data_IF_868913006560
#
_entry.id   IF_868913006560
#
_cell.length_a   1.000
_cell.length_b   1.000
_cell.length_c   1.000
_cell.angle_alpha   90.00
_cell.angle_beta   90.00
_cell.angle_gamma   90.00
#
_symmetry.space_group_name_H-M   'P 1'
#
loop_
_entity.id
_entity.type
_entity.pdbx_description
1 polymer ?
#
# COMPACT_ATOMS: atom_id res chain seq x y z
N UNK A 1 -0.18 33.40 7.35
CA UNK A 1 0.59 32.57 6.66
C UNK A 1 0.06 31.70 6.48
N UNK A 2 0.42 31.02 5.23
CA UNK A 2 -0.67 29.90 4.55
C UNK A 2 -2.13 29.59 5.33
N UNK A 3 -2.60 31.19 4.64
CA UNK A 3 -4.18 30.91 4.50
C UNK A 3 -4.79 30.09 3.57
N UNK A 4 -4.17 29.46 2.55
CA UNK A 4 -4.28 28.15 1.66
C UNK A 4 -3.77 27.13 1.64
N UNK A 5 -3.00 26.43 2.56
CA UNK A 5 -2.12 25.43 2.86
C UNK A 5 -3.26 24.29 3.31
N UNK A 6 -3.43 23.62 2.06
CA UNK A 6 -4.56 22.61 2.37
C UNK A 6 -3.94 21.10 2.51
N UNK A 7 -2.55 20.85 2.92
CA UNK A 7 -1.83 20.19 3.07
C UNK A 7 -2.60 18.85 4.27
N UNK A 8 -2.87 20.01 5.37
CA UNK A 8 -3.42 18.88 6.77
C UNK A 8 -4.30 18.20 6.20
N UNK A 9 -5.70 19.30 5.55
CA UNK A 9 -6.91 18.25 4.56
C UNK A 9 -6.71 17.25 3.63
N UNK A 10 -5.81 17.34 3.24
CA UNK A 10 -5.33 16.15 2.28
C UNK A 10 -4.65 14.85 2.41
N UNK A 11 -3.41 15.40 3.41
CA UNK A 11 -2.77 14.19 4.80
C UNK A 11 -3.69 13.28 4.96
N UNK A 12 -4.99 14.15 5.53
CA UNK A 12 -6.37 13.15 6.48
C UNK A 12 -6.33 11.87 5.15
N UNK A 13 -6.67 12.16 3.90
CA UNK A 13 -7.01 11.01 2.83
C UNK A 13 -6.14 10.64 2.14
N UNK A 14 -4.87 10.14 2.38
CA UNK A 14 -3.42 9.91 1.72
C UNK A 14 -3.26 8.78 2.57
N UNK A 15 -1.83 8.15 2.38
CA UNK A 15 -1.49 7.00 3.17
C UNK A 15 -0.11 8.28 3.41
N UNK A 16 0.48 7.50 4.67
CA UNK A 16 1.36 8.23 5.42
C UNK A 16 2.70 8.56 4.10
N UNK A 17 3.19 7.72 3.34
CA UNK A 17 4.22 7.90 2.51
C UNK A 17 3.69 8.57 1.29
N UNK A 18 2.63 9.11 1.07
CA UNK A 18 2.17 10.09 -0.10
C UNK A 18 2.22 10.96 0.77
N UNK A 19 1.99 11.04 2.14
CA UNK A 19 2.17 12.85 2.80
C UNK A 19 3.51 13.36 2.69
N UNK A 20 4.74 12.40 2.96
CA UNK A 20 6.19 13.10 3.09
C UNK A 20 6.61 13.78 1.71
N UNK A 21 6.30 13.74 0.50
CA UNK A 21 6.48 14.60 -0.21
C UNK A 21 5.99 16.07 -0.46
N UNK A 22 4.41 16.09 0.31
CA UNK A 22 4.13 17.37 0.83
C UNK A 22 4.42 18.17 2.06
N UNK A 23 5.25 17.77 2.69
CA UNK A 23 6.25 17.95 3.60
C UNK A 23 7.44 18.52 3.05
N UNK A 24 8.24 17.47 2.27
CA UNK A 24 9.39 18.06 1.43
C UNK A 24 8.94 19.59 0.75
N UNK A 25 7.74 19.43 0.01
CA UNK A 25 7.41 20.46 -0.46
C UNK A 25 7.26 21.86 0.27
N UNK A 26 7.08 21.56 1.47
CA UNK A 26 6.29 22.57 2.68
C UNK A 26 7.88 23.18 3.29
N UNK A 27 8.93 22.10 3.15
CA UNK A 27 10.38 22.85 3.55
C UNK A 27 10.93 23.40 2.43
N UNK A 28 10.72 23.63 1.27
CA UNK A 28 11.40 23.82 0.14
C UNK A 28 10.82 25.21 -0.15
N UNK A 29 9.75 25.58 0.09
CA UNK A 29 8.97 26.43 -0.15
C UNK A 29 9.18 27.19 1.55
N UNK A 30 9.96 27.36 2.42
CA UNK A 30 9.73 27.50 3.71
C UNK A 30 8.64 27.96 4.28
N UNK A 31 7.57 27.33 3.74
CA UNK A 31 6.45 27.86 4.63
C UNK A 31 5.81 27.89 6.30
N UNK A 32 6.65 26.99 6.52
CA UNK A 32 7.07 26.72 8.31
C UNK A 32 8.51 26.85 8.58
N UNK A 33 8.45 26.81 9.87
CA UNK A 33 10.04 27.43 10.69
C UNK A 33 10.90 25.46 10.33
N UNK A 34 11.83 25.25 10.15
CA UNK A 34 12.48 24.24 9.53
C UNK A 34 12.76 23.24 10.91
N UNK A 35 12.67 23.66 12.04
CA UNK A 35 12.45 22.53 13.90
C UNK A 35 10.82 21.85 12.96
N UNK A 36 9.50 22.97 12.89
CA UNK A 36 8.53 22.67 12.77
C UNK A 36 8.08 21.09 11.97
N UNK A 37 8.71 21.35 10.57
CA UNK A 37 8.81 20.22 9.75
C UNK A 37 9.38 18.82 9.82
N UNK A 38 10.35 19.64 10.53
CA UNK A 38 11.18 17.59 10.85
C UNK A 38 10.54 17.52 12.00
N UNK A 39 10.19 17.71 13.03
CA UNK A 39 9.24 17.09 13.96
C UNK A 39 8.09 16.40 13.38
N UNK A 40 7.48 16.93 12.48
CA UNK A 40 6.34 16.44 11.83
C UNK A 40 7.02 15.69 10.56
N UNK A 41 7.71 15.40 10.04
CA UNK A 41 8.22 14.13 9.74
C UNK A 41 8.95 13.26 10.12
N UNK A 42 9.34 13.61 11.71
CA UNK A 42 9.66 12.39 12.40
C UNK A 42 8.31 11.44 12.92
N UNK A 43 7.14 12.64 13.52
CA UNK A 43 5.99 11.68 13.80
C UNK A 43 5.43 10.99 12.54
N UNK A 44 5.19 11.61 11.31
CA UNK A 44 4.51 10.74 10.73
C UNK A 44 5.70 9.55 10.05
N UNK A 45 7.18 9.68 10.37
CA UNK A 45 8.12 8.23 9.95
C UNK A 45 7.97 7.23 11.29
N UNK A 46 7.43 7.64 12.39
CA UNK A 46 7.11 6.54 13.73
C UNK A 46 6.54 5.83 13.36
N UNK A 47 5.28 5.64 12.04
CA UNK A 47 4.27 4.89 11.91
C UNK A 47 5.04 3.90 11.03
N UNK A 48 5.87 4.32 10.00
CA UNK A 48 6.66 3.85 8.88
C UNK A 48 7.92 2.15 9.40
N UNK A 49 8.28 1.83 8.53
CA UNK A 49 10.05 1.39 8.53
C UNK A 49 10.86 1.72 7.74
N UNK A 50 10.72 3.03 7.62
CA UNK A 50 12.03 3.88 7.40
C UNK A 50 12.70 4.61 8.44
N UNK A 51 13.21 3.25 9.32
CA UNK A 51 14.16 3.76 10.36
C UNK A 51 15.31 4.80 9.81
N UNK A 52 16.11 4.39 8.74
CA UNK A 52 17.24 4.62 8.26
C UNK A 52 16.53 6.19 8.48
N UNK A 53 16.37 6.35 7.81
CA UNK A 53 15.23 8.17 7.02
C UNK A 53 14.89 8.72 8.06
N UNK A 54 14.23 8.43 9.11
CA UNK A 54 14.16 8.53 10.62
C UNK A 54 14.89 9.27 11.80
N UNK A 55 16.02 8.32 10.95
CA UNK A 55 16.96 8.33 12.09
C UNK A 55 18.18 9.86 11.37
N UNK A 56 17.88 9.45 9.96
CA UNK A 56 18.87 11.02 9.63
C UNK A 56 17.96 12.52 9.68
N UNK A 57 16.84 12.24 9.89
CA UNK A 57 15.96 13.36 10.16
C UNK A 57 16.00 13.62 11.63
N UNK A 58 16.13 13.04 12.68
CA UNK A 58 16.54 13.36 14.09
C UNK A 58 17.97 13.88 14.18
N UNK A 59 18.87 13.47 13.38
CA UNK A 59 20.47 13.67 13.52
C UNK A 59 20.20 14.80 13.11
N UNK A 60 19.33 15.71 12.14
CA UNK A 60 19.53 16.97 10.93
C UNK A 60 18.79 17.86 12.40
N UNK A 61 17.80 17.35 13.01
CA UNK A 61 16.72 18.35 13.71
C UNK A 61 17.69 18.75 14.92
N UNK A 62 18.28 17.87 15.42
CA UNK A 62 19.44 17.64 16.82
C UNK A 62 20.62 18.26 16.64
N UNK A 63 21.26 18.50 15.37
CA UNK A 63 22.65 18.67 15.24
C UNK A 63 23.23 17.68 15.60
N UNK A 64 23.03 16.34 16.04
CA UNK A 64 23.61 15.14 16.51
C UNK A 64 24.14 14.00 15.55
N UNK A 65 25.16 13.64 15.76
CA UNK A 65 25.29 12.24 15.03
C UNK A 65 24.47 11.05 16.21
N UNK A 66 24.42 11.34 17.66
CA UNK A 66 23.80 10.27 18.46
C UNK A 66 22.90 10.01 17.77
N UNK A 67 21.77 8.91 17.68
CA UNK A 67 20.36 8.00 17.85
C UNK A 67 20.07 7.58 18.69
N UNK A 68 18.82 8.13 19.39
CA UNK A 68 18.19 7.01 20.44
C UNK A 68 18.46 5.92 20.29
N UNK A 69 18.88 5.13 21.30
CA UNK A 69 18.36 3.42 21.35
C UNK A 69 17.15 2.60 20.88
N UNK A 70 15.82 3.57 21.22
CA UNK A 70 14.75 2.53 20.69
C UNK A 70 14.86 2.41 19.37
N UNK A 71 15.34 3.80 18.40
CA UNK A 71 15.46 3.72 16.83
C UNK A 71 16.28 3.09 16.71
N UNK A 72 17.47 2.42 17.10
CA UNK A 72 18.82 1.56 16.88
C UNK A 72 17.98 -0.08 17.26
N UNK A 73 16.92 0.02 18.52
CA UNK A 73 16.50 -1.44 18.19
C UNK A 73 15.73 -1.57 17.29
N UNK A 74 14.68 -0.95 17.00
CA UNK A 74 13.15 -1.17 15.72
C UNK A 74 14.60 -1.39 14.92
N UNK A 75 15.37 -0.70 14.25
CA UNK A 75 16.01 -0.99 13.07
C UNK A 75 16.81 -2.21 12.69
N UNK A 76 16.91 -3.12 14.47
CA UNK A 76 17.59 -4.45 14.48
C UNK A 76 16.07 -5.44 14.01
N UNK A 77 14.70 -5.17 14.19
CA UNK A 77 13.76 -5.67 14.40
C UNK A 77 13.24 -5.59 13.19
N UNK A 78 12.88 -4.19 12.46
CA UNK A 78 12.85 -4.14 11.11
C UNK A 78 13.59 -5.20 9.72
N UNK A 79 15.06 -4.89 10.42
CA UNK A 79 15.86 -5.88 9.14
C UNK A 79 15.76 -6.88 9.77
N UNK A 80 15.48 -8.01 10.72
CA UNK A 80 15.18 -9.21 11.05
C UNK A 80 13.95 -9.68 10.73
N UNK A 81 12.80 -8.91 9.95
CA UNK A 81 11.77 -9.40 10.30
C UNK A 81 11.98 -8.98 8.12
N UNK A 82 12.23 -8.30 7.53
CA UNK A 82 12.77 -8.41 6.22
C UNK A 82 13.03 -9.55 6.02
N UNK A 83 14.09 -10.30 6.70
CA UNK A 83 14.95 -10.86 6.33
C UNK A 83 14.09 -12.65 6.30
N UNK A 84 13.36 -12.15 7.46
CA UNK A 84 12.23 -13.86 8.08
C UNK A 84 11.16 -13.83 6.51
N UNK A 85 10.52 -12.33 5.96
CA UNK A 85 9.81 -12.20 4.97
C UNK A 85 10.67 -12.57 3.60
N UNK A 86 11.60 -12.32 3.41
CA UNK A 86 12.23 -12.52 2.40
C UNK A 86 12.54 -14.40 1.98
N UNK A 87 12.89 -14.92 2.78
CA UNK A 87 13.12 -16.30 2.86
C UNK A 87 12.02 -17.06 2.77
N UNK A 88 10.72 -16.45 3.46
CA UNK A 88 9.15 -17.17 3.38
C UNK A 88 9.23 -17.00 2.06
N UNK A 89 9.08 -16.03 1.43
CA UNK A 89 8.56 -15.46 -0.23
C UNK A 89 9.57 -15.97 -1.28
N UNK A 90 10.94 -16.34 -0.95
CA UNK A 90 12.11 -16.48 -1.74
C UNK A 90 11.71 -17.73 -2.41
N UNK A 91 10.62 -19.06 -2.17
CA UNK A 91 10.82 -19.84 -2.93
C UNK A 91 9.63 -19.46 -4.60
N UNK A 92 8.39 -18.74 -4.22
CA UNK A 92 7.43 -18.08 -4.76
C UNK A 92 8.28 -16.78 -5.64
N UNK A 93 9.21 -15.78 -5.22
CA UNK A 93 9.71 -14.68 -5.70
C UNK A 93 11.20 -15.72 -6.82
N UNK A 94 11.55 -16.62 -6.65
CA UNK A 94 12.39 -17.89 -7.50
C UNK A 94 11.53 -18.35 -8.74
N UNK A 95 10.71 -18.96 -8.38
CA UNK A 95 9.83 -19.04 -9.58
C UNK A 95 9.25 -17.94 -10.20
N UNK A 96 8.53 -17.24 -9.92
CA UNK A 96 8.35 -15.87 -10.84
C UNK A 96 9.66 -14.76 -11.51
N UNK A 97 10.84 -15.09 -11.23
CA UNK A 97 12.10 -14.53 -11.67
C UNK A 97 12.16 -15.45 -13.01
N UNK A 98 11.74 -16.72 -13.39
CA UNK A 98 11.85 -17.43 -13.66
C UNK A 98 11.10 -17.60 -15.45
N UNK A 99 11.30 -16.80 -15.93
CA UNK A 99 10.54 -16.48 -17.78
C UNK A 99 9.94 -17.82 -18.31
N UNK A 100 10.77 -19.09 -17.95
CA UNK A 100 10.48 -20.44 -18.52
C UNK A 100 8.99 -20.63 -17.53
N UNK A 101 9.39 -20.69 -16.10
CA UNK A 101 7.98 -21.36 -15.28
C UNK A 101 7.01 -20.21 -15.57
N UNK A 102 6.99 -19.39 -15.65
CA UNK A 102 6.22 -18.20 -15.89
C UNK A 102 5.43 -18.13 -16.56
N UNK A 103 5.89 -18.77 -18.07
CA UNK A 103 5.21 -19.48 -19.30
C UNK A 103 3.88 -20.54 -18.58
N UNK A 104 3.42 -21.22 -17.93
CA UNK A 104 3.40 -22.03 -17.40
C UNK A 104 1.79 -21.48 -16.83
N UNK A 105 1.75 -20.83 -15.96
CA UNK A 105 0.98 -19.44 -15.58
C UNK A 105 -0.49 -19.76 -16.25
N UNK A 106 -1.47 -19.60 -15.99
CA UNK A 106 -2.33 -19.81 -16.74
C UNK A 106 -3.78 -18.46 -16.55
N UNK A 107 -4.32 -17.79 -17.25
CA UNK A 107 -5.36 -16.97 -16.72
C UNK A 107 -5.95 -17.42 -15.44
N UNK A 108 -6.38 -19.02 -15.77
CA UNK A 108 -6.85 -19.93 -14.24
C UNK A 108 -5.88 -19.50 -12.94
N UNK A 109 -6.34 -18.88 -12.17
CA UNK A 109 -5.56 -18.64 -10.84
C UNK A 109 -5.94 -19.89 -9.77
N UNK A 110 -6.96 -20.37 -10.12
CA UNK A 110 -7.08 -21.81 -9.39
C UNK A 110 -6.21 -23.28 -9.49
N UNK A 111 -5.85 -23.31 -10.84
CA UNK A 111 -4.78 -23.86 -11.70
C UNK A 111 -3.65 -23.57 -11.00
N UNK A 112 -3.63 -22.42 -11.57
CA UNK A 112 -2.23 -21.92 -10.77
C UNK A 112 -1.53 -22.28 -9.46
N UNK A 113 -2.69 -22.31 -8.54
CA UNK A 113 -2.45 -22.33 -7.23
C UNK A 113 -1.90 -23.82 -7.09
N UNK A 114 -2.99 -24.39 -7.59
CA UNK A 114 -2.56 -25.85 -7.52
C UNK A 114 -1.09 -26.94 -8.25
N UNK A 115 -1.22 -26.09 -9.11
CA UNK A 115 -0.06 -26.32 -10.43
C UNK A 115 1.13 -25.91 -9.01
N UNK A 116 1.65 -24.32 -8.86
CA UNK A 116 2.60 -24.18 -8.12
C UNK A 116 2.35 -25.30 -6.59
N UNK A 117 1.29 -25.43 -6.21
CA UNK A 117 1.67 -26.49 -4.53
C UNK A 117 2.31 -28.10 -4.93
N UNK A 118 1.56 -28.06 -6.23
CA UNK A 118 1.78 -29.29 -6.71
C UNK A 118 3.26 -30.18 -7.37
N UNK A 119 3.83 -29.04 -7.95
CA UNK A 119 5.24 -29.42 -8.93
C UNK A 119 6.08 -28.53 -7.88
N UNK A 120 5.72 -27.56 -7.33
CA UNK A 120 6.46 -26.45 -6.75
C UNK A 120 6.63 -26.58 -5.24
N UNK A 121 5.66 -27.07 -4.51
CA UNK A 121 5.53 -26.64 -3.11
C UNK A 121 5.50 -25.76 -2.63
N UNK A 122 4.94 -24.92 -3.54
CA UNK A 122 4.75 -23.63 -3.11
C UNK A 122 3.08 -23.38 -2.52
N UNK A 123 2.30 -23.22 -1.49
CA UNK A 123 1.01 -23.48 -1.06
C UNK A 123 0.45 -21.42 -0.83
N UNK A 124 -0.02 -21.63 -0.08
CA UNK A 124 -0.95 -20.64 -0.15
C UNK A 124 -0.23 -19.27 1.00
N UNK A 125 0.32 -20.23 1.99
CA UNK A 125 1.55 -19.13 2.90
C UNK A 125 2.56 -18.45 2.33
N UNK A 126 3.35 -19.16 1.07
CA UNK A 126 4.10 -18.64 0.64
C UNK A 126 4.10 -17.13 -0.32
N UNK A 127 2.35 -17.38 -0.83
CA UNK A 127 1.76 -16.50 -1.20
C UNK A 127 1.14 -15.13 -0.35
N UNK A 128 0.32 -15.65 0.51
CA UNK A 128 0.85 -14.22 1.49
C UNK A 128 1.90 -14.21 2.14
N UNK A 129 2.86 -14.28 2.45
CA UNK A 129 3.77 -14.34 2.59
C UNK A 129 4.62 -13.04 1.74
N UNK A 130 4.42 -13.68 0.21
CA UNK A 130 4.87 -12.30 -0.59
C UNK A 130 4.10 -11.45 -0.67
N UNK A 131 2.89 -10.94 -0.40
CA UNK A 131 1.88 -10.07 -0.02
C UNK A 131 2.57 -9.23 1.21
N UNK A 132 2.72 -10.36 1.92
CA UNK A 132 3.01 -9.33 3.57
C UNK A 132 4.55 -8.92 3.21
N UNK A 133 5.36 -9.47 2.18
CA UNK A 133 6.79 -9.13 1.86
C UNK A 133 6.49 -7.61 1.19
N UNK A 134 6.03 -7.52 0.31
CA UNK A 134 5.63 -6.76 -0.83
C UNK A 134 4.95 -5.21 0.09
N UNK A 135 4.89 -5.18 0.97
CA UNK A 135 3.14 -4.62 1.91
C UNK A 135 4.86 -4.03 2.74
N UNK A 136 5.52 -4.64 3.80
CA UNK A 136 6.94 -4.58 4.45
C UNK A 136 7.99 -3.72 3.60
N UNK A 137 8.14 -4.15 2.49
CA UNK A 137 9.04 -3.53 1.15
C UNK A 137 8.33 -1.81 1.34
N UNK A 138 7.06 -1.46 1.39
CA UNK A 138 6.62 -0.46 0.60
C UNK A 138 7.10 0.26 2.25
N UNK A 139 7.01 -0.12 3.46
CA UNK A 139 6.77 0.38 4.75
C UNK A 139 8.15 1.07 5.19
N UNK A 140 8.94 0.07 4.36
CA UNK A 140 10.38 0.00 4.61
C UNK A 140 10.60 1.21 3.26
N UNK A 141 10.25 1.93 2.32
CA UNK A 141 10.09 2.83 1.47
C UNK A 141 10.94 2.23 -0.08
N UNK A 142 10.84 1.26 0.09
CA UNK A 142 11.33 0.28 -1.06
C UNK A 142 10.05 0.15 -2.38
N UNK A 143 9.70 0.92 -2.89
CA UNK A 143 8.11 1.48 -3.56
C UNK A 143 8.41 0.25 -4.97
N UNK A 144 9.91 0.49 -5.40
CA UNK A 144 10.11 -0.35 -6.90
C UNK A 144 9.70 -1.89 -6.54
N UNK A 145 10.37 -2.69 -5.52
CA UNK A 145 10.00 -3.88 -5.55
C UNK A 145 9.02 -4.21 -4.89
N UNK A 146 7.99 -2.72 -3.97
CA UNK A 146 6.72 -3.60 -3.68
C UNK A 146 5.74 -3.38 -4.61
N UNK A 147 6.06 -2.54 -5.43
CA UNK A 147 4.98 -2.11 -6.92
C UNK A 147 5.08 -3.48 -8.11
N UNK A 148 6.50 -4.03 -7.61
CA UNK A 148 6.71 -5.38 -9.01
C UNK A 148 6.23 -6.66 -7.93
N UNK A 149 6.25 -6.59 -6.79
CA UNK A 149 5.71 -7.65 -6.00
C UNK A 149 4.11 -7.88 -5.77
N UNK A 150 3.52 -6.77 -5.73
CA UNK A 150 2.19 -6.54 -5.59
C UNK A 150 1.13 -6.81 -7.01
N UNK A 151 2.22 -6.73 -8.08
CA UNK A 151 1.59 -7.39 -9.52
C UNK A 151 1.84 -8.57 -9.21
N UNK A 152 2.59 -9.27 -8.63
CA UNK A 152 3.40 -10.86 -9.09
C UNK A 152 1.88 -10.92 -8.30
N UNK A 153 1.48 -10.80 -6.73
CA UNK A 153 0.72 -11.02 -6.00
C UNK A 153 -0.77 -11.09 -6.82
N UNK A 154 -0.82 -10.00 -7.71
CA UNK A 154 -2.42 -9.86 -7.64
C UNK A 154 -2.64 -11.17 -9.20
N UNK A 155 -1.66 -11.83 -10.02
CA UNK A 155 -1.96 -12.61 -10.97
C UNK A 155 -2.55 -14.14 -10.32
N UNK A 156 -2.12 -14.12 -8.70
CA UNK A 156 -2.16 -15.57 -8.29
C UNK A 156 -3.20 -15.32 -6.89
N UNK A 157 -3.55 -14.27 -6.38
CA UNK A 157 -4.58 -14.05 -5.42
C UNK A 157 -6.05 -14.12 -5.88
N UNK A 158 -6.36 -15.20 -5.41
CA UNK A 158 -7.94 -15.59 -5.48
C UNK A 158 -9.19 -14.33 -4.53
N UNK A 159 -8.49 -13.71 -3.48
CA UNK A 159 -9.19 -13.01 -2.64
C UNK A 159 -9.34 -11.64 -3.66
N UNK A 160 -10.64 -11.10 -3.93
CA UNK A 160 -11.37 -10.00 -4.26
C UNK A 160 -10.57 -8.48 -3.48
N UNK A 161 -10.87 -8.95 -2.10
CA UNK A 161 -10.12 -7.16 -1.31
C UNK A 161 -9.13 -7.14 -1.20
N UNK A 162 -8.17 -8.44 -1.01
CA UNK A 162 -6.69 -8.44 -0.78
C UNK A 162 -6.37 -8.07 -2.46
N UNK A 163 -6.58 -8.64 -3.43
CA UNK A 163 -6.26 -8.06 -4.50
C UNK A 163 -6.57 -6.41 -4.75
N UNK A 164 -7.65 -5.73 -4.22
CA UNK A 164 -7.85 -4.39 -4.28
C UNK A 164 -6.98 -4.05 -3.74
N UNK A 165 -6.62 -4.05 -2.32
CA UNK A 165 -5.49 -3.71 -1.33
C UNK A 165 -4.29 -3.89 -1.82
N UNK A 166 -3.94 -4.56 -3.02
CA UNK A 166 -2.72 -5.05 -3.73
C UNK A 166 -2.51 -3.70 -5.16
N UNK A 167 -3.45 -3.67 -5.44
CA UNK A 167 -4.08 -2.57 -6.33
C UNK A 167 -3.84 -1.07 -6.01
N UNK A 168 -4.08 -0.83 -4.85
CA UNK A 168 -3.96 0.48 -3.89
C UNK A 168 -2.51 0.61 -3.57
N UNK A 169 -1.77 -0.51 -3.04
CA UNK A 169 -0.50 -0.56 -2.73
C UNK A 169 0.66 -0.71 -3.81
N UNK A 170 0.45 -0.43 -5.02
CA UNK A 170 0.93 -0.56 -6.57
C UNK A 170 0.89 0.69 -7.36
N UNK A 171 -0.49 1.45 -6.63
CA UNK A 171 -1.03 2.57 -7.05
C UNK A 171 -0.24 3.87 -6.38
N UNK A 172 -0.24 3.41 -4.94
CA UNK A 172 0.97 4.71 -4.31
C UNK A 172 2.22 4.49 -4.57
N UNK A 173 2.54 3.19 -4.36
CA UNK A 173 3.88 3.08 -5.04
C UNK A 173 4.46 3.74 -6.94
N UNK A 174 3.93 3.37 -7.08
CA UNK A 174 4.43 3.88 -8.42
C UNK A 174 3.99 5.56 -8.43
N UNK A 175 3.07 5.97 -7.76
CA UNK A 175 2.87 7.52 -7.66
C UNK A 175 4.08 7.98 -6.83
N UNK A 176 4.83 7.61 -6.03
CA UNK A 176 5.81 7.80 -4.97
C UNK A 176 7.03 7.51 -5.88
N UNK A 177 7.41 7.29 -6.87
CA UNK A 177 8.04 6.68 -8.15
C UNK A 177 8.06 8.14 -9.05
N UNK A 178 6.73 8.50 -9.27
CA UNK A 178 6.90 9.06 -10.65
C UNK A 178 6.35 9.28 -11.65
N UNK A 179 6.35 7.20 -11.32
CA UNK A 179 5.94 6.65 -12.87
C UNK A 179 4.33 6.98 -12.76
N UNK A 180 4.02 7.96 -13.53
CA UNK A 180 2.73 8.97 -13.80
C UNK A 180 2.05 7.58 -15.27
N UNK A 181 2.46 6.95 -15.89
CA UNK A 181 1.60 6.28 -17.21
C UNK A 181 1.16 5.21 -16.53
N UNK A 182 2.36 4.29 -15.62
CA UNK A 182 1.82 3.43 -15.14
C UNK A 182 0.80 3.43 -13.95
N UNK A 183 0.93 4.35 -13.15
CA UNK A 183 -0.03 4.96 -12.57
C UNK A 183 -1.17 5.02 -12.70
N UNK A 184 -1.84 5.69 -13.97
CA UNK A 184 -3.06 6.39 -14.42
C UNK A 184 -3.60 4.84 -14.97
N UNK A 185 -2.68 3.99 -15.59
CA UNK A 185 -3.23 2.68 -15.87
C UNK A 185 -3.89 1.66 -14.15
N UNK A 186 -3.36 1.64 -13.75
CA UNK A 186 -3.55 1.47 -12.02
C UNK A 186 -4.56 2.28 -11.43
N UNK A 187 -5.32 2.90 -11.73
CA UNK A 187 -6.36 4.10 -11.20
C UNK A 187 -7.03 3.74 -12.04
N UNK A 188 -7.10 3.65 -13.60
CA UNK A 188 -8.16 3.49 -14.37
C UNK A 188 -8.84 2.19 -13.80
N UNK A 189 -7.61 0.94 -13.60
CA UNK A 189 -8.36 -0.03 -12.82
C UNK A 189 -8.93 -0.06 -11.76
N UNK A 190 -8.85 0.68 -10.78
CA UNK A 190 -9.13 0.48 -9.66
C UNK A 190 -10.69 1.17 -9.61
N UNK A 191 -10.63 2.35 -10.47
CA UNK A 191 -12.05 3.45 -11.04
C UNK A 191 -13.26 2.04 -11.51
N UNK A 192 -12.30 1.65 -12.31
CA UNK A 192 -13.46 0.58 -12.83
C UNK A 192 -13.85 -0.62 -11.96
N UNK A 193 -12.92 -0.91 -10.76
CA UNK A 193 -13.67 -1.85 -10.09
C UNK A 193 -14.39 -1.59 -8.58
N UNK A 194 -14.23 0.04 -8.67
CA UNK A 194 -15.30 0.66 -7.48
C UNK A 194 -16.70 0.49 -7.81
N UNK A 195 -16.62 1.22 -9.85
CA UNK A 195 -17.27 1.72 -10.51
C UNK A 195 -18.75 0.42 -10.53
N UNK A 196 -17.92 -0.46 -10.61
CA UNK A 196 -18.52 -2.17 -10.47
C UNK A 196 -19.32 -2.54 -9.24
N UNK A 197 -18.35 -2.60 -8.47
CA UNK A 197 -19.11 -2.88 -7.12
C UNK A 197 -20.24 -1.81 -6.70
N UNK A 198 -20.11 -0.46 -7.11
CA UNK A 198 -21.35 0.35 -6.52
C UNK A 198 -22.82 -0.08 -7.38
N UNK A 199 -22.47 -0.77 -9.01
CA UNK A 199 -23.42 -1.41 -9.57
C UNK A 199 -23.89 -2.11 -9.27
N UNK A 200 -23.41 -3.32 -8.22
CA UNK A 200 -23.62 -4.44 -8.06
C UNK A 200 -24.59 -3.77 -6.43
N UNK A 201 -24.20 -3.02 -5.57
CA UNK A 201 -24.97 -2.64 -4.21
C UNK A 201 -26.38 -1.45 -4.83
N UNK A 202 -26.06 -0.93 -6.18
CA UNK A 202 -27.67 0.18 -6.26
C UNK A 202 -28.11 -1.19 -6.70
N UNK A 203 -28.19 -2.52 -7.38
CA UNK A 203 -28.81 -3.85 -7.72
C UNK A 203 -29.65 -4.17 -6.96
N UNK A 204 -28.51 -4.55 -6.21
CA UNK A 204 -29.39 -5.22 -4.77
C UNK A 204 -30.06 -4.54 -4.50
N UNK A 205 -30.04 -3.18 -4.00
CA UNK A 205 -30.66 -2.67 -3.45
C UNK A 205 -32.19 -2.16 -4.23
N UNK A 206 -32.58 -2.46 -5.13
CA UNK A 206 -34.09 -2.40 -5.82
C UNK A 206 -34.80 -3.18 -5.56
N UNK A 207 -35.62 -3.42 -4.80
CA UNK A 207 -36.81 -4.03 -4.59
C UNK A 207 -38.02 -3.52 -5.59
N UNK A 208 -37.90 -4.88 -6.33
CA UNK A 208 -39.63 -5.00 -7.83
C UNK A 208 -40.80 -4.16 -6.81
N UNK A 209 -41.50 -3.28 -8.28
CA UNK A 209 -42.32 -2.69 -8.03
C UNK A 209 -43.64 -2.75 -7.29
N UNK A 210 -44.76 -2.06 -6.71
CA UNK A 210 -46.06 -1.72 -6.45
C UNK A 210 -46.23 -2.45 -5.74
N UNK A 211 -46.79 -1.77 -4.51
CA UNK A 211 -48.60 -1.42 -4.12
C UNK A 211 -48.48 -0.34 -3.21
N UNK A 212 -49.27 0.59 -3.61
CA UNK A 212 -50.21 1.85 -3.18
C UNK A 212 -50.65 1.15 -1.80
N UNK A 213 -50.17 1.42 -0.75
CA UNK A 213 -50.39 1.46 0.92
C UNK A 213 -49.85 2.09 2.06
N UNK A 214 -50.44 2.99 2.59
CA UNK A 214 -50.00 3.56 3.62
C UNK A 214 -49.52 5.22 3.12
N UNK A 215 -49.84 5.79 2.13
CA UNK A 215 -50.12 7.42 3.19
C UNK A 215 -51.29 6.94 4.20
N UNK A 216 -50.50 7.60 5.37
CA UNK A 216 -51.25 7.49 6.01
C UNK A 216 -50.54 6.65 7.59
N UNK A 217 -50.57 8.16 8.66
CA UNK A 217 -50.00 7.70 9.96
C UNK A 217 -47.92 7.63 9.97
N UNK A 218 -47.41 8.35 10.88
CA UNK A 218 -47.73 9.12 11.83
C UNK A 218 -45.79 10.05 12.38
N UNK A 219 -46.05 11.37 12.61
CA UNK A 219 -45.89 12.34 12.88
C UNK A 219 -44.86 11.51 14.51
N UNK A 220 -44.03 12.11 14.92
CA UNK A 220 -43.28 12.33 16.09
C UNK A 220 -43.08 11.15 16.91
N UNK A 221 -41.23 11.25 16.78
CA UNK A 221 -40.53 11.46 17.85
C UNK A 221 -39.09 11.59 17.55
#
# INVERSE_FOLDING_TARGET
MADHDLTALMAAQLDRHLVFPLLEFLQERQLYSRPEILEAKIRLLSGTNMVDYAMDIHKSLHGTDDVPEDMVKRRSEVVSRLRSLDEAAAPLVAFLQNPQLVQELRPDKQYNIHMLQERYQIGPDQIEALYQYAKFQFECGNYSWAAEYLYQYRALCTDTERSVSALWGKLAAEILMQNWDVALEEFNRLKEIIDSKELLITSESAPEQDMADALGSVHLL
#
